data_IF_474967898164
#
_entry.id   IF_474967898164
#
_cell.length_a   1.000
_cell.length_b   1.000
_cell.length_c   1.000
_cell.angle_alpha   90.00
_cell.angle_beta   90.00
_cell.angle_gamma   90.00
#
_symmetry.space_group_name_H-M   'P 1'
#
loop_
_entity.id
_entity.type
_entity.pdbx_description
1 polymer ?
#
# COMPACT_ATOMS: atom_id res chain seq x y z
N UNK A 1 0.77 -19.85 -23.04
CA UNK A 1 0.63 -18.42 -22.28
C UNK A 1 -0.92 -18.56 -22.15
N UNK A 2 -1.77 -18.17 -21.00
CA UNK A 2 -3.38 -17.52 -21.41
C UNK A 2 -3.69 -16.05 -20.87
N UNK A 3 -3.71 -15.98 -22.16
CA UNK A 3 -4.97 -14.68 -22.20
C UNK A 3 -6.16 -14.69 -21.91
N UNK A 4 -6.53 -13.73 -21.40
CA UNK A 4 -8.19 -13.14 -20.52
C UNK A 4 -8.40 -12.25 -21.79
N UNK A 5 -9.63 -12.74 -22.45
CA UNK A 5 -10.65 -12.02 -23.30
C UNK A 5 -11.02 -10.76 -22.45
N UNK A 6 -10.88 -9.33 -22.98
CA UNK A 6 -10.98 -8.27 -22.53
C UNK A 6 -12.63 -7.36 -23.02
N UNK A 7 -12.85 -8.45 -24.34
CA UNK A 7 -13.49 -7.45 -25.22
C UNK A 7 -14.07 -8.54 -26.26
N UNK A 8 -15.32 -8.48 -26.17
CA UNK A 8 -15.43 -9.41 -27.82
C UNK A 8 -17.17 -8.22 -28.68
N UNK A 9 -16.39 -8.05 -29.88
CA UNK A 9 -17.14 -7.46 -30.95
C UNK A 9 -17.89 -8.53 -31.63
N UNK A 10 -18.53 -8.40 -32.82
CA UNK A 10 -18.78 -9.26 -34.00
C UNK A 10 -17.82 -9.42 -34.77
N UNK A 11 -16.72 -8.67 -34.98
CA UNK A 11 -15.61 -8.70 -35.91
C UNK A 11 -13.87 -8.87 -35.04
N UNK A 12 -13.72 -8.71 -33.36
CA UNK A 12 -12.69 -8.31 -32.90
C UNK A 12 -12.94 -9.29 -31.76
N UNK A 13 -11.46 -9.49 -30.84
CA UNK A 13 -11.52 -10.07 -29.65
C UNK A 13 -10.75 -9.35 -29.26
N UNK A 14 -10.32 -8.56 -27.99
CA UNK A 14 -9.22 -7.93 -27.87
C UNK A 14 -9.15 -9.30 -26.52
N UNK A 15 -7.66 -9.58 -26.26
CA UNK A 15 -6.71 -10.23 -24.91
C UNK A 15 -5.99 -9.20 -24.51
N UNK A 16 -6.64 -9.52 -23.16
CA UNK A 16 -5.23 -9.00 -22.12
C UNK A 16 -3.66 -10.10 -21.85
N UNK A 17 -2.65 -9.73 -22.76
CA UNK A 17 -1.66 -10.75 -22.07
C UNK A 17 -1.15 -10.50 -20.82
N UNK A 18 -1.10 -11.46 -19.56
CA UNK A 18 -0.12 -10.70 -18.57
C UNK A 18 1.40 -10.20 -18.64
N UNK A 19 1.50 -9.38 -17.63
CA UNK A 19 2.25 -8.26 -17.92
C UNK A 19 4.16 -9.34 -18.23
N UNK A 20 4.72 -8.74 -18.48
CA UNK A 20 6.34 -9.03 -18.55
C UNK A 20 7.10 -9.54 -19.42
N UNK A 21 6.07 -10.09 -20.65
CA UNK A 21 6.03 -10.51 -22.19
C UNK A 21 6.38 -9.03 -23.00
N UNK A 22 7.53 -9.12 -23.93
CA UNK A 22 8.01 -8.70 -24.73
C UNK A 22 7.14 -8.14 -25.85
N UNK A 23 6.54 -7.00 -26.40
CA UNK A 23 5.97 -6.86 -27.40
C UNK A 23 6.57 -7.51 -28.60
N UNK A 24 5.16 -8.59 -29.22
CA UNK A 24 5.63 -9.52 -29.96
C UNK A 24 4.23 -9.50 -30.82
N UNK A 25 4.23 -10.32 -31.94
CA UNK A 25 3.52 -10.67 -33.20
C UNK A 25 3.40 -12.52 -32.83
N UNK A 26 2.02 -12.86 -32.29
CA UNK A 26 1.63 -14.52 -32.02
C UNK A 26 0.51 -14.66 -33.01
N UNK A 27 0.66 -16.19 -32.87
CA UNK A 27 -0.78 -16.70 -33.59
C UNK A 27 -1.20 -17.15 -32.89
N UNK A 28 -3.04 -16.67 -32.59
CA UNK A 28 -3.79 -17.15 -31.87
C UNK A 28 -4.09 -18.57 -32.56
N UNK A 29 -4.70 -19.29 -31.78
CA UNK A 29 -4.42 -20.59 -31.77
C UNK A 29 -5.77 -21.24 -31.04
N UNK A 30 -7.46 -21.73 -32.03
CA UNK A 30 -8.36 -22.58 -31.54
C UNK A 30 -7.85 -24.03 -31.24
N UNK A 31 -7.28 -24.57 -29.91
CA UNK A 31 -7.62 -26.46 -30.02
C UNK A 31 -8.99 -26.42 -30.14
N UNK A 32 -9.65 -27.30 -30.79
CA UNK A 32 -10.93 -28.00 -30.66
C UNK A 32 -10.82 -29.69 -31.49
N UNK A 33 -10.82 -30.58 -30.62
CA UNK A 33 -11.22 -32.05 -30.73
C UNK A 33 -9.63 -32.27 -31.10
N UNK A 34 -8.84 -31.98 -30.72
CA UNK A 34 -7.72 -32.00 -31.09
C UNK A 34 -7.19 -31.38 -32.33
N UNK A 35 -7.52 -30.78 -33.12
CA UNK A 35 -6.99 -30.46 -33.82
C UNK A 35 -6.63 -28.31 -33.97
N UNK A 36 -5.43 -28.26 -33.98
CA UNK A 36 -5.19 -26.40 -33.43
C UNK A 36 -5.64 -25.83 -35.20
N UNK A 37 -6.36 -24.52 -34.78
CA UNK A 37 -6.21 -24.16 -36.31
C UNK A 37 -6.30 -22.59 -35.54
N UNK A 38 -5.54 -21.79 -36.96
CA UNK A 38 -5.35 -20.55 -36.64
C UNK A 38 -6.14 -19.58 -36.80
N UNK A 39 -6.24 -18.67 -35.51
CA UNK A 39 -7.22 -18.04 -36.10
C UNK A 39 -7.10 -16.78 -36.60
N UNK A 40 -5.76 -16.17 -36.24
CA UNK A 40 -4.73 -14.80 -36.49
C UNK A 40 -4.05 -14.38 -36.08
N UNK A 41 -3.26 -13.28 -36.18
CA UNK A 41 -2.01 -13.13 -35.70
C UNK A 41 -2.66 -11.56 -34.46
N UNK A 42 -1.89 -11.86 -32.96
CA UNK A 42 -2.13 -10.79 -32.32
C UNK A 42 -1.20 -9.84 -32.09
N UNK A 43 -1.22 -8.46 -32.04
CA UNK A 43 0.06 -7.85 -31.37
C UNK A 43 -0.05 -7.60 -30.21
N UNK A 44 0.88 -8.15 -29.51
CA UNK A 44 1.23 -7.65 -28.22
C UNK A 44 1.72 -6.68 -27.96
N UNK A 45 0.51 -5.26 -28.18
CA UNK A 45 1.76 -4.28 -27.76
C UNK A 45 1.88 -4.11 -26.52
N UNK A 46 3.63 -3.81 -26.30
CA UNK A 46 4.31 -3.23 -24.89
C UNK A 46 3.28 -2.43 -23.95
N UNK A 47 2.06 -3.16 -23.63
CA UNK A 47 1.28 -2.59 -22.46
C UNK A 47 2.01 -2.42 -21.27
N UNK A 48 2.77 -0.82 -21.59
CA UNK A 48 3.52 -0.30 -20.16
C UNK A 48 2.39 -0.14 -19.75
N UNK A 49 2.58 -0.39 -17.93
CA UNK A 49 1.66 0.14 -16.85
C UNK A 49 2.13 1.93 -17.48
N UNK A 50 1.63 3.21 -17.14
CA UNK A 50 1.04 4.21 -17.47
C UNK A 50 2.86 4.45 -16.57
N UNK A 51 3.45 5.19 -17.54
CA UNK A 51 5.09 5.30 -16.69
C UNK A 51 5.18 6.23 -15.88
N UNK A 52 4.31 6.55 -15.08
CA UNK A 52 4.00 7.04 -13.95
C UNK A 52 3.14 6.65 -13.00
N UNK A 53 3.29 6.52 -11.96
CA UNK A 53 2.34 5.43 -11.03
C UNK A 53 1.24 6.84 -10.65
N UNK A 54 -0.04 6.20 -10.58
CA UNK A 54 -1.09 7.20 -10.53
C UNK A 54 -1.37 6.85 -9.18
N UNK A 55 -2.33 8.06 -9.03
CA UNK A 55 -2.76 7.75 -7.44
C UNK A 55 -4.36 7.39 -7.11
N UNK A 56 -4.52 6.14 -6.56
CA UNK A 56 -6.06 5.69 -6.37
C UNK A 56 -6.55 6.02 -4.60
N UNK A 57 -7.66 6.39 -4.78
CA UNK A 57 -8.44 5.99 -3.30
C UNK A 57 -9.14 4.93 -3.09
N UNK A 58 -9.31 4.72 -1.75
CA UNK A 58 -10.04 3.57 -1.31
C UNK A 58 -11.56 4.27 -0.57
N UNK A 59 -12.49 3.90 -1.03
CA UNK A 59 -13.41 3.99 -0.48
C UNK A 59 -14.88 3.27 -0.11
N UNK A 60 -14.89 3.50 1.47
CA UNK A 60 -15.96 2.64 1.53
C UNK A 60 -17.09 2.90 2.08
N UNK A 61 -17.94 2.58 1.72
CA UNK A 61 -19.52 2.94 1.67
C UNK A 61 -20.38 1.97 2.56
N UNK A 62 -21.59 2.81 2.77
CA UNK A 62 -22.39 1.97 4.41
C UNK A 62 -23.37 0.92 3.66
N UNK A 63 -22.80 0.22 2.24
CA UNK A 63 -23.29 -0.77 2.08
C UNK A 63 -22.36 -2.00 2.14
N UNK A 64 -21.39 -1.92 2.94
CA UNK A 64 -20.06 -2.99 2.66
C UNK A 64 -19.36 -2.75 1.61
N UNK A 65 -19.37 -1.92 0.56
CA UNK A 65 -18.71 -2.21 -0.95
C UNK A 65 -17.78 -1.44 -0.64
N UNK A 66 -16.49 -1.58 -1.32
CA UNK A 66 -15.81 -0.78 -1.42
C UNK A 66 -14.88 -0.10 -3.17
N UNK A 67 -15.03 1.54 -3.16
CA UNK A 67 -14.65 1.34 -4.41
C UNK A 67 -13.26 2.02 -4.81
N UNK A 68 -12.63 1.70 -5.35
CA UNK A 68 -11.50 2.10 -6.16
C UNK A 68 -11.48 3.12 -6.75
N UNK A 69 -10.72 4.32 -7.01
CA UNK A 69 -10.82 5.80 -7.82
C UNK A 69 -9.37 5.88 -7.96
N UNK A 70 -9.38 6.38 -9.53
CA UNK A 70 -8.42 6.95 -9.94
C UNK A 70 -8.39 8.18 -9.27
N UNK A 71 -7.28 9.12 -8.89
CA UNK A 71 -7.56 10.85 -8.42
C UNK A 71 -6.70 11.85 -9.47
N UNK A 72 -7.48 12.06 -9.98
CA UNK A 72 -6.11 13.35 -10.98
C UNK A 72 -5.13 14.25 -10.32
N UNK A 73 -4.37 13.98 -10.18
CA UNK A 73 -2.77 14.96 -9.07
C UNK A 73 -3.08 16.05 -9.89
N UNK A 74 -3.60 16.73 -10.52
CA UNK A 74 -4.04 18.09 -11.00
C UNK A 74 -4.99 18.89 -10.42
N UNK A 75 -6.24 18.16 -10.42
CA UNK A 75 -7.94 18.89 -10.20
C UNK A 75 -8.50 17.83 -9.07
N UNK A 76 -7.78 16.93 -8.60
CA UNK A 76 -8.27 15.91 -7.49
C UNK A 76 -9.76 15.04 -8.21
N UNK A 77 -9.84 15.66 -9.21
CA UNK A 77 -11.26 14.76 -10.03
C UNK A 77 -10.85 13.32 -9.33
N UNK A 78 -12.09 12.39 -9.11
CA UNK A 78 -12.25 10.77 -9.28
C UNK A 78 -12.91 10.44 -10.75
N UNK A 79 -11.96 9.48 -10.71
CA UNK A 79 -12.81 8.56 -11.97
C UNK A 79 -12.54 7.11 -11.47
N UNK A 80 -13.71 6.38 -11.36
CA UNK A 80 -14.62 5.19 -10.70
C UNK A 80 -13.56 4.08 -11.60
N UNK A 81 -13.09 3.24 -10.86
CA UNK A 81 -12.28 2.04 -11.43
C UNK A 81 -12.80 1.02 -11.58
N UNK A 82 -12.70 0.47 -10.20
CA UNK A 82 -14.19 -0.51 -9.68
C UNK A 82 -14.44 -0.47 -8.50
N UNK A 83 -15.78 -1.01 -8.63
CA UNK A 83 -17.00 -1.29 -7.02
C UNK A 83 -16.65 -3.10 -6.67
N UNK A 84 -16.00 -2.89 -5.24
CA UNK A 84 -16.17 -3.72 -5.08
C UNK A 84 -16.88 -4.38 -4.08
N UNK A 85 -17.96 -5.91 -3.98
CA UNK A 85 -18.84 -5.87 -3.65
C UNK A 85 -18.56 -6.35 -2.07
N UNK A 86 -19.28 -6.55 -0.80
CA UNK A 86 -19.07 -6.70 0.45
C UNK A 86 -18.21 -7.81 1.04
N UNK A 87 -18.06 -9.12 0.10
CA UNK A 87 -16.70 -10.24 0.32
C UNK A 87 -15.68 -9.79 -0.22
N UNK A 88 -15.96 -8.56 -0.76
CA UNK A 88 -14.38 -7.95 -1.49
C UNK A 88 -13.88 -6.74 -1.04
N UNK A 89 -14.58 -6.56 0.64
CA UNK A 89 -13.54 -4.97 0.81
C UNK A 89 -12.17 -5.27 1.07
N UNK A 90 -11.51 -4.06 1.15
CA UNK A 90 -10.01 -3.53 1.11
C UNK A 90 -10.13 -2.69 1.71
N UNK A 91 -9.42 -2.60 3.21
CA UNK A 91 -8.50 -1.65 3.64
C UNK A 91 -7.08 -1.60 4.15
N UNK A 92 -6.28 -1.02 5.33
CA UNK A 92 -5.08 -0.82 5.38
C UNK A 92 -4.02 -1.37 3.92
N UNK A 93 -4.64 -0.06 3.08
CA UNK A 93 -3.75 -0.59 1.26
C UNK A 93 -2.53 -0.09 1.27
N UNK A 94 -1.27 -1.30 0.65
CA UNK A 94 -0.14 -0.94 0.00
C UNK A 94 -0.29 -0.79 -1.36
N UNK A 95 1.03 -0.80 -1.79
CA UNK A 95 1.76 -0.90 -2.87
C UNK A 95 2.89 -0.91 -2.84
N UNK A 96 3.78 -1.69 -3.76
CA UNK A 96 5.06 -2.05 -3.74
C UNK A 96 5.62 -1.39 -5.22
N UNK A 97 7.08 -1.03 -5.23
CA UNK A 97 7.31 -0.05 -6.07
C UNK A 97 7.51 -1.15 -8.02
N UNK A 98 6.82 -0.42 -8.49
CA UNK A 98 6.82 -1.01 -9.90
C UNK A 98 5.24 -1.37 -10.03
N UNK A 99 4.59 -2.21 -9.12
CA UNK A 99 3.86 -2.97 -9.10
C UNK A 99 1.86 -2.61 -9.82
N UNK A 100 1.18 -3.20 -10.41
CA UNK A 100 0.15 -2.39 -10.74
C UNK A 100 -1.02 -3.20 -9.66
N UNK A 101 -0.70 -3.77 -8.60
CA UNK A 101 -1.14 -4.14 -7.43
C UNK A 101 -1.79 -3.30 -6.68
N UNK A 102 -3.10 -3.24 -5.80
CA UNK A 102 -3.40 -2.75 -4.43
C UNK A 102 -3.60 -4.02 -3.36
N UNK A 103 -2.35 -3.93 -2.97
CA UNK A 103 -2.45 -4.85 -1.39
C UNK A 103 -3.16 -4.61 -0.41
N UNK A 104 -3.53 -5.32 0.37
CA UNK A 104 -4.51 -5.19 1.69
C UNK A 104 -5.47 -5.90 2.42
N UNK A 105 -6.31 -5.30 2.94
CA UNK A 105 -7.07 -6.67 4.02
C UNK A 105 -8.37 -6.82 3.34
N UNK A 106 -8.97 -7.98 3.11
CA UNK A 106 -10.56 -7.99 3.09
C UNK A 106 -10.80 -8.74 3.98
N UNK A 107 -12.56 -8.26 4.40
CA UNK A 107 -12.90 -9.60 5.63
C UNK A 107 -13.15 -10.68 5.43
N UNK A 108 -12.31 -11.07 6.50
CA UNK A 108 -12.13 -12.83 6.71
C UNK A 108 -12.09 -13.20 8.08
N UNK A 109 -12.66 -14.55 8.33
CA UNK A 109 -12.90 -14.56 9.56
C UNK A 109 -12.83 -13.53 10.63
N UNK A 110 -12.16 -13.38 12.01
CA UNK A 110 -12.51 -12.29 13.00
C UNK A 110 -11.64 -11.40 13.27
N UNK A 111 -10.60 -11.37 11.94
CA UNK A 111 -10.02 -10.05 11.93
C UNK A 111 -9.84 -9.93 10.46
N UNK A 112 -9.53 -10.66 9.68
CA UNK A 112 -8.88 -10.15 8.19
C UNK A 112 -8.10 -11.31 7.52
N UNK A 113 -8.36 -11.12 6.11
CA UNK A 113 -7.48 -11.78 4.94
C UNK A 113 -6.61 -10.89 4.00
N UNK A 114 -5.21 -11.31 3.47
CA UNK A 114 -4.58 -10.93 2.50
C UNK A 114 -5.42 -10.81 1.71
N UNK A 115 -5.33 -10.03 0.83
CA UNK A 115 -5.90 -9.72 -0.57
C UNK A 115 -5.26 -8.43 -1.26
N UNK A 116 -5.55 -8.51 -3.01
CA UNK A 116 -5.18 -7.80 -3.77
C UNK A 116 -6.16 -7.54 -4.78
N UNK A 117 -6.36 -6.60 -5.49
CA UNK A 117 -6.37 -5.76 -6.64
C UNK A 117 -5.31 -5.93 -7.78
N UNK A 118 -5.60 -6.40 -8.73
CA UNK A 118 -5.02 -6.21 -9.86
C UNK A 118 -5.66 -5.21 -10.79
N UNK A 119 -4.93 -3.63 -10.66
CA UNK A 119 -5.61 -2.92 -11.95
C UNK A 119 -5.49 -2.53 -13.14
N UNK A 120 -4.53 -3.57 -13.81
CA UNK A 120 -4.65 -4.05 -15.32
C UNK A 120 -5.66 -5.33 -15.65
N UNK A 121 -5.61 -6.08 -14.78
CA UNK A 121 -6.26 -7.27 -15.13
C UNK A 121 -7.84 -7.21 -14.50
N UNK A 122 -8.68 -6.03 -13.68
CA UNK A 122 -9.48 -6.23 -12.82
C UNK A 122 -9.89 -6.92 -12.11
N UNK A 123 -8.51 -7.40 -11.25
CA UNK A 123 -9.23 -9.21 -11.13
C UNK A 123 -8.84 -8.37 -9.30
N UNK A 124 -9.60 -9.13 -8.06
CA UNK A 124 -9.39 -9.13 -6.80
C UNK A 124 -9.62 -10.93 -7.02
N UNK A 125 -8.27 -11.00 -5.68
CA UNK A 125 -7.77 -12.16 -5.43
C UNK A 125 -7.53 -11.86 -3.95
N UNK A 126 -8.32 -12.88 -2.66
CA UNK A 126 -8.59 -13.36 -1.61
C UNK A 126 -7.15 -14.21 -1.75
N UNK A 127 -6.10 -14.16 -0.35
CA UNK A 127 -4.86 -15.09 -0.49
C UNK A 127 -5.78 -16.47 -0.25
N UNK A 128 -6.57 -16.36 0.97
CA UNK A 128 -7.11 -17.87 1.66
C UNK A 128 -6.09 -17.55 3.10
N UNK A 129 -4.96 -16.57 3.08
CA UNK A 129 -4.56 -16.40 4.50
C UNK A 129 -5.43 -15.77 5.47
N UNK A 130 -6.37 -16.27 6.49
CA UNK A 130 -7.23 -15.72 6.72
C UNK A 130 -6.10 -15.08 8.51
N UNK A 131 -7.29 -14.38 9.29
CA UNK A 131 -6.30 -13.95 10.64
C UNK A 131 -4.91 -12.76 10.17
N UNK A 132 -5.32 -12.24 9.34
CA UNK A 132 -4.31 -10.57 8.94
C UNK A 132 -5.12 -9.88 9.59
N UNK A 133 -3.71 -8.95 10.46
CA UNK A 133 -4.00 -8.06 11.05
C UNK A 133 -3.86 -6.11 10.97
N UNK A 134 -2.72 -6.33 10.21
CA UNK A 134 -2.01 -4.94 9.03
C UNK A 134 -1.11 -5.55 8.32
N UNK A 135 -1.44 -4.81 7.13
CA UNK A 135 -0.52 -5.02 5.89
C UNK A 135 0.94 -4.12 6.12
N UNK A 136 1.86 -4.00 5.20
CA UNK A 136 2.75 -3.28 4.95
C UNK A 136 3.40 -3.61 3.45
N UNK A 137 4.82 -2.94 3.69
CA UNK A 137 5.75 -3.17 2.90
C UNK A 137 7.21 -3.76 3.66
N UNK A 138 7.58 -5.09 2.95
CA UNK A 138 8.90 -5.59 2.97
C UNK A 138 9.64 -5.40 1.64
N UNK A 139 10.47 -4.54 1.78
CA UNK A 139 11.22 -3.72 0.58
C UNK A 139 10.36 -4.06 -0.52
N UNK A 140 10.48 -4.65 -1.54
CA UNK A 140 10.08 -4.99 -2.81
C UNK A 140 8.77 -6.10 -2.80
N UNK A 141 8.21 -6.19 -1.33
CA UNK A 141 6.82 -7.08 -1.31
C UNK A 141 6.21 -6.59 -0.32
N UNK A 142 4.94 -6.95 -0.55
CA UNK A 142 3.88 -6.72 0.33
C UNK A 142 4.28 -7.83 1.24
N UNK A 143 3.51 -7.16 2.82
CA UNK A 143 4.00 -8.22 3.96
C UNK A 143 2.41 -7.97 4.55
N UNK A 144 2.58 -8.73 5.50
CA UNK A 144 1.16 -8.80 6.27
C UNK A 144 1.53 -9.71 8.08
N UNK A 145 1.12 -9.01 8.47
CA UNK A 145 1.20 -9.50 10.05
C UNK A 145 -0.12 -10.17 10.45
N UNK A 146 0.18 -11.99 10.75
CA UNK A 146 -0.95 -12.41 11.22
C UNK A 146 -1.06 -12.82 12.65
N UNK A 147 -1.83 -13.23 12.97
CA UNK A 147 -2.24 -13.94 14.53
C UNK A 147 -2.27 -14.78 13.86
N UNK A 148 -1.27 -15.99 14.52
CA UNK A 148 -1.36 -17.23 14.64
C UNK A 148 -0.59 -18.09 16.07
N UNK A 149 -1.75 -19.04 16.86
CA UNK A 149 -0.96 -19.25 17.94
C UNK A 149 -1.46 -18.74 19.25
N UNK A 150 -1.67 -17.25 19.20
CA UNK A 150 -1.33 -16.22 20.45
C UNK A 150 0.00 -15.50 19.99
N UNK A 151 -0.03 -15.49 18.76
CA UNK A 151 1.38 -14.75 18.77
C UNK A 151 1.02 -14.13 17.55
N UNK A 152 1.89 -12.49 16.98
CA UNK A 152 2.14 -12.28 15.13
C UNK A 152 2.98 -12.65 14.55
N UNK A 153 2.75 -13.04 13.64
CA UNK A 153 3.68 -13.97 12.46
C UNK A 153 4.04 -12.93 11.26
N UNK A 154 5.18 -12.54 11.66
CA UNK A 154 5.04 -11.70 9.78
C UNK A 154 5.33 -12.65 8.30
N UNK A 155 4.44 -11.91 7.59
CA UNK A 155 4.53 -13.03 6.46
C UNK A 155 4.66 -12.31 4.95
N UNK A 156 5.56 -12.79 3.73
CA UNK A 156 5.59 -11.89 2.89
C UNK A 156 4.93 -12.80 2.04
N UNK A 157 3.93 -11.68 1.14
CA UNK A 157 3.41 -12.37 -0.29
C UNK A 157 4.17 -11.95 -1.27
N UNK A 158 4.90 -13.11 -1.70
CA UNK A 158 6.19 -13.27 -3.49
C UNK A 158 4.88 -13.12 -4.07
N UNK A 159 5.67 -11.57 -5.14
CA UNK A 159 4.87 -10.75 -5.75
C UNK A 159 5.01 -11.23 -7.18
N UNK A 160 6.11 -12.31 -7.67
CA UNK A 160 6.36 -13.14 -8.91
C UNK A 160 5.84 -14.10 -9.15
N UNK A 161 4.83 -14.74 -8.69
CA UNK A 161 4.67 -15.93 -8.86
C UNK A 161 2.82 -15.81 -8.75
N UNK A 162 2.48 -16.45 -9.86
CA UNK A 162 0.61 -16.13 -9.67
C UNK A 162 -0.10 -17.05 -8.56
N UNK A 163 1.12 -17.89 -8.07
CA UNK A 163 0.23 -19.17 -6.90
C UNK A 163 0.81 -18.02 -5.68
N UNK A 164 0.45 -17.18 -5.31
CA UNK A 164 0.79 -16.37 -3.85
C UNK A 164 0.72 -17.40 -2.71
N UNK A 165 2.05 -18.10 -2.26
CA UNK A 165 2.62 -18.91 -1.36
C UNK A 165 3.08 -18.23 -0.75
N UNK A 166 2.44 -17.40 0.75
CA UNK A 166 3.24 -16.93 1.75
C UNK A 166 4.19 -17.64 1.73
N UNK A 167 6.06 -17.05 1.94
CA UNK A 167 7.00 -17.89 2.50
C UNK A 167 6.68 -17.29 4.19
N UNK A 168 6.38 -18.53 4.91
CA UNK A 168 6.57 -17.96 6.23
C UNK A 168 7.72 -17.42 6.79
N UNK A 169 7.93 -16.58 7.54
CA UNK A 169 9.16 -16.03 7.81
C UNK A 169 9.00 -16.34 9.26
N UNK A 170 10.19 -17.36 9.69
CA UNK A 170 9.93 -17.91 11.57
C UNK A 170 9.71 -16.99 12.39
N UNK A 171 9.73 -15.68 11.87
CA UNK A 171 9.44 -14.19 12.66
C UNK A 171 8.00 -14.35 13.46
N UNK A 172 8.10 -14.35 14.68
CA UNK A 172 7.04 -14.06 15.88
C UNK A 172 7.28 -13.03 16.31
N UNK A 173 6.56 -12.10 16.62
CA UNK A 173 6.46 -10.83 17.45
C UNK A 173 6.19 -11.13 18.75
N UNK A 174 6.47 -10.43 19.84
CA UNK A 174 6.54 -11.02 21.53
C UNK A 174 4.94 -10.92 21.32
N UNK A 175 4.49 -12.22 22.35
CA UNK A 175 3.30 -12.24 22.67
C UNK A 175 2.18 -11.24 23.58
N UNK A 176 3.23 -9.94 23.95
CA UNK A 176 2.40 -8.60 24.52
C UNK A 176 1.97 -7.80 23.90
N UNK A 177 2.35 -7.86 22.07
CA UNK A 177 1.53 -7.20 21.79
C UNK A 177 0.16 -7.94 20.76
N UNK A 178 -0.66 -7.38 21.35
CA UNK A 178 -2.48 -7.93 20.88
C UNK A 178 -2.36 -7.09 19.55
N UNK A 179 -3.03 -7.77 19.27
CA UNK A 179 -3.55 -7.45 17.79
C UNK A 179 -4.16 -5.87 17.43
N UNK A 180 -5.25 -5.77 18.57
CA UNK A 180 -6.00 -4.98 18.53
C UNK A 180 -5.86 -3.49 18.72
N UNK A 181 -4.53 -3.63 19.16
CA UNK A 181 -3.19 -2.48 19.61
C UNK A 181 -2.72 -2.04 18.29
N UNK A 182 -2.09 -2.65 17.36
CA UNK A 182 -2.20 -2.28 16.11
C UNK A 182 -3.40 -1.29 15.47
N UNK A 183 -2.87 -0.70 14.76
CA UNK A 183 -3.61 0.37 14.37
C UNK A 183 -4.13 -0.13 12.48
N UNK A 184 -4.86 0.48 12.12
CA UNK A 184 -5.72 0.24 10.70
C UNK A 184 -4.26 0.69 9.86
N UNK A 185 -3.68 1.43 10.09
CA UNK A 185 -2.57 1.75 9.23
C UNK A 185 -1.39 0.69 9.04
N UNK A 186 -0.69 1.19 7.25
CA UNK A 186 -0.22 -0.28 7.16
C UNK A 186 1.71 0.19 7.94
N UNK A 187 2.06 -0.80 7.57
CA UNK A 187 3.56 -0.51 8.44
C UNK A 187 4.98 -0.07 7.62
N UNK A 188 5.64 0.47 7.20
CA UNK A 188 6.65 0.39 6.81
C UNK A 188 8.23 0.32 6.64
N UNK A 189 8.44 -0.23 5.67
CA UNK A 189 9.84 -0.35 5.92
C UNK A 189 11.14 0.39 5.59
N UNK A 190 11.97 0.72 6.33
CA UNK A 190 12.86 2.03 6.77
C UNK A 190 14.05 1.01 6.45
N UNK A 191 14.93 1.95 6.14
CA UNK A 191 16.77 1.51 6.24
C UNK A 191 17.11 0.80 7.34
N UNK A 192 18.24 -0.52 7.00
CA UNK A 192 18.41 -1.83 7.99
C UNK A 192 17.47 -2.50 8.46
N UNK A 193 16.36 -2.64 7.29
CA UNK A 193 15.32 -3.33 7.45
C UNK A 193 14.53 -3.42 8.96
N UNK A 194 14.84 -2.31 9.31
CA UNK A 194 13.34 -1.84 10.37
C UNK A 194 11.59 -2.04 9.45
N UNK A 195 10.98 -2.41 10.69
CA UNK A 195 9.46 -2.18 10.26
C UNK A 195 8.95 -1.49 11.40
N UNK A 196 8.26 0.12 10.80
CA UNK A 196 7.57 0.88 11.85
C UNK A 196 6.33 0.56 11.59
N UNK A 197 5.81 0.82 12.99
CA UNK A 197 3.87 0.49 13.15
C UNK A 197 4.09 1.47 13.89
N UNK A 198 2.79 2.29 14.16
CA UNK A 198 2.01 2.30 15.01
C UNK A 198 1.16 1.79 16.08
N UNK A 199 1.12 1.85 17.52
CA UNK A 199 0.27 0.69 18.39
C UNK A 199 -0.64 1.67 18.82
N UNK A 200 -2.30 1.82 18.81
CA UNK A 200 -2.80 2.71 19.73
C UNK A 200 -3.22 2.07 21.20
N UNK A 201 -2.26 2.58 22.21
CA UNK A 201 -2.30 2.20 23.51
C UNK A 201 -3.34 2.53 24.44
N UNK A 202 -3.88 3.84 24.72
CA UNK A 202 -5.06 4.24 25.20
C UNK A 202 -5.49 5.00 24.21
N UNK A 203 -6.79 5.82 24.54
CA UNK A 203 -7.45 6.82 24.01
C UNK A 203 -6.57 8.22 24.16
N UNK A 204 -6.60 8.42 22.72
CA UNK A 204 -5.46 9.88 22.33
C UNK A 204 -4.22 9.23 22.68
N UNK A 205 -3.85 8.40 22.62
CA UNK A 205 -2.05 7.57 22.85
C UNK A 205 -1.99 7.03 22.09
N UNK A 206 -0.61 6.83 21.28
CA UNK A 206 0.08 6.32 20.36
C UNK A 206 1.47 5.83 20.77
N UNK A 207 1.91 4.45 20.49
CA UNK A 207 3.03 4.54 20.73
C UNK A 207 3.99 4.03 19.37
N UNK A 208 4.94 4.43 19.06
CA UNK A 208 5.65 4.03 18.12
C UNK A 208 6.27 2.59 18.29
N UNK A 209 6.16 1.72 17.77
CA UNK A 209 6.83 0.76 17.27
C UNK A 209 7.50 0.16 16.41
N UNK A 210 8.95 -0.38 16.91
CA UNK A 210 9.90 -0.50 15.80
C UNK A 210 10.34 -2.30 15.86
N UNK A 211 10.14 -3.24 14.82
CA UNK A 211 10.55 -4.23 14.82
C UNK A 211 12.14 -4.16 13.97
N UNK A 212 12.93 -4.88 14.55
CA UNK A 212 14.52 -5.03 14.03
C UNK A 212 14.51 -6.80 13.85
N UNK A 213 14.52 -6.86 12.23
CA UNK A 213 14.90 -8.91 11.75
C UNK A 213 16.61 -8.57 12.06
N UNK A 214 17.21 -9.75 13.11
CA UNK A 214 18.25 -10.01 12.53
C UNK A 214 18.05 -11.27 11.78
N UNK A 215 18.79 -11.85 10.70
CA UNK A 215 18.91 -12.99 9.98
C UNK A 215 19.22 -14.02 10.94
N UNK A 216 18.76 -14.76 11.10
CA UNK A 216 18.54 -15.86 11.78
C UNK A 216 17.78 -16.04 13.16
N UNK A 217 17.37 -14.71 13.82
CA UNK A 217 17.39 -14.50 15.34
C UNK A 217 16.12 -14.15 15.20
N UNK A 218 14.74 -14.03 14.30
CA UNK A 218 13.31 -13.46 14.28
C UNK A 218 13.59 -11.58 14.26
N UNK A 219 13.04 -11.31 14.52
CA UNK A 219 12.53 -9.73 15.39
C UNK A 219 12.52 -9.72 16.43
N UNK A 220 13.25 -8.93 17.31
CA UNK A 220 12.80 -7.94 18.37
C UNK A 220 12.03 -6.94 18.43
N UNK A 221 10.86 -7.03 19.13
CA UNK A 221 9.82 -5.43 19.20
C UNK A 221 10.69 -4.68 20.27
N UNK A 222 11.08 -3.10 19.10
CA UNK A 222 11.29 -2.05 20.49
C UNK A 222 9.81 -1.34 20.50
N UNK A 223 9.37 -0.84 21.56
CA UNK A 223 8.82 0.17 22.08
C UNK A 223 9.52 1.53 22.54
N UNK A 224 8.69 2.98 21.44
CA UNK A 224 9.47 3.90 22.10
C UNK A 224 8.06 4.50 22.86
N UNK A 225 8.72 5.89 23.13
CA UNK A 225 7.76 7.05 24.04
C UNK A 225 6.47 6.93 23.60
N UNK A 226 5.24 7.25 24.21
CA UNK A 226 3.93 6.99 24.17
C UNK A 226 3.56 8.15 23.53
N UNK A 227 3.21 8.79 22.41
CA UNK A 227 2.69 10.46 21.89
C UNK A 227 1.00 10.14 22.39
N UNK A 228 0.68 11.21 23.00
CA UNK A 228 -0.03 11.91 23.08
C UNK A 228 -1.14 12.78 21.69
N UNK A 229 -1.86 11.86 21.00
CA UNK A 229 -2.29 11.94 19.37
C UNK A 229 -3.30 11.67 18.98
N UNK A 230 -4.24 12.47 18.10
CA UNK A 230 -5.53 11.74 17.80
C UNK A 230 -5.07 10.77 16.66
N UNK A 231 -4.31 10.50 16.01
CA UNK A 231 -3.85 9.59 15.37
C UNK A 231 -2.28 9.53 15.00
N UNK A 232 -2.03 8.49 14.36
CA UNK A 232 -0.13 8.33 14.10
C UNK A 232 -0.31 7.19 13.54
N UNK A 233 0.52 7.61 12.07
CA UNK A 233 0.08 7.25 10.60
C UNK A 233 1.88 6.92 10.50
N UNK A 234 2.42 5.95 10.23
CA UNK A 234 3.96 5.22 9.74
C UNK A 234 4.04 6.19 8.36
N UNK A 235 5.47 6.32 8.10
CA UNK A 235 5.64 6.63 6.89
C UNK A 235 6.78 6.39 6.38
N UNK A 236 7.63 5.96 5.17
CA UNK A 236 8.40 6.01 4.79
C UNK A 236 9.27 6.79 3.33
N UNK A 237 9.96 7.92 3.55
CA UNK A 237 11.04 8.08 2.94
C UNK A 237 12.28 7.93 2.50
N UNK A 238 12.83 8.36 0.95
CA UNK A 238 14.31 8.63 0.71
C UNK A 238 14.57 9.64 1.06
N UNK A 239 15.57 9.91 1.58
CA UNK A 239 15.99 10.69 2.16
C UNK A 239 17.20 11.35 1.56
N UNK A 240 18.14 12.19 1.67
CA UNK A 240 19.66 12.55 1.86
C UNK A 240 20.47 12.04 2.89
N UNK A 241 21.18 11.48 2.12
CA UNK A 241 22.62 11.31 3.61
C UNK A 241 23.17 12.76 3.84
N UNK A 242 24.26 12.32 4.95
CA UNK A 242 25.09 13.28 5.17
C UNK A 242 25.99 13.42 4.34
N UNK A 243 26.01 12.65 3.47
CA UNK A 243 27.48 12.78 2.32
C UNK A 243 26.59 13.26 1.17
N UNK A 244 25.29 13.70 1.08
CA UNK A 244 24.79 15.12 0.41
C UNK A 244 24.23 14.25 -1.14
N UNK A 245 25.11 13.00 -1.56
CA UNK A 245 24.67 11.98 -2.54
C UNK A 245 23.94 10.83 -2.60
N UNK A 246 23.80 10.38 -1.19
CA UNK A 246 23.21 9.31 -1.05
C UNK A 246 22.32 9.34 -0.30
N UNK A 247 21.22 8.55 -0.86
CA UNK A 247 19.74 8.83 -0.44
C UNK A 247 19.31 6.91 0.62
N UNK A 248 18.70 7.75 1.60
CA UNK A 248 18.55 6.35 2.43
C UNK A 248 17.21 6.73 2.83
N UNK A 249 16.25 5.20 2.72
CA UNK A 249 15.30 4.84 3.50
C UNK A 249 14.97 5.49 4.39
N UNK A 250 14.80 6.18 5.04
CA UNK A 250 14.28 7.05 5.97
C UNK A 250 12.76 6.83 6.88
N UNK A 251 12.28 6.49 8.57
CA UNK A 251 10.77 6.85 8.55
C UNK A 251 10.39 7.63 8.88
N UNK A 252 9.31 7.55 9.48
CA UNK A 252 8.93 8.66 10.50
C UNK A 252 7.60 8.40 10.85
N UNK A 253 6.70 9.35 11.19
CA UNK A 253 4.86 9.18 11.86
C UNK A 253 4.92 10.58 11.07
N UNK A 254 3.34 10.60 10.78
CA UNK A 254 2.29 11.42 10.73
C UNK A 254 1.65 11.86 12.40
N UNK A 255 2.21 12.29 12.98
CA UNK A 255 1.90 13.04 14.18
C UNK A 255 0.56 13.66 14.01
N UNK A 256 -0.76 13.35 14.44
CA UNK A 256 -2.03 14.32 14.59
C UNK A 256 -2.14 14.56 15.62
N UNK A 257 -2.14 16.12 16.11
CA UNK A 257 -2.54 16.56 17.50
C UNK A 257 -3.80 18.00 17.18
N UNK A 258 -5.21 18.08 17.81
CA UNK A 258 -5.41 18.89 17.74
C UNK A 258 -6.33 19.81 16.74
N UNK A 259 -5.92 19.30 15.29
CA UNK A 259 -6.22 19.35 13.99
C UNK A 259 -5.05 19.86 13.23
N UNK A 260 -4.17 19.42 13.62
CA UNK A 260 -3.00 20.20 13.10
C UNK A 260 -1.73 18.31 13.19
N UNK A 261 -0.95 18.23 11.95
CA UNK A 261 -0.44 17.07 11.65
C UNK A 261 1.32 16.99 11.49
N UNK A 262 1.98 16.85 12.48
CA UNK A 262 3.54 16.75 12.29
C UNK A 262 3.81 15.66 11.14
N UNK A 263 4.39 15.57 10.30
CA UNK A 263 5.40 14.99 10.01
C UNK A 263 6.92 15.06 10.48
N UNK A 264 7.19 13.82 11.71
CA UNK A 264 8.41 13.61 12.03
C UNK A 264 9.16 12.59 11.81
N UNK A 265 10.09 12.21 11.25
CA UNK A 265 11.17 11.60 11.05
C UNK A 265 11.76 11.00 12.15
N UNK A 266 11.80 9.55 12.42
CA UNK A 266 11.76 8.58 13.71
C UNK A 266 13.13 7.82 13.46
N UNK A 267 13.99 7.87 14.18
CA UNK A 267 15.52 7.06 14.72
C UNK A 267 14.91 5.59 15.52
N UNK A 268 14.94 4.63 14.22
CA UNK A 268 14.42 2.99 15.09
C UNK A 268 15.93 2.98 15.91
N UNK A 269 16.83 3.53 15.59
CA UNK A 269 18.20 3.01 16.47
C UNK A 269 17.84 3.44 17.88
N UNK A 270 17.85 5.17 18.14
CA UNK A 270 17.64 5.86 19.59
C UNK A 270 16.84 5.59 20.12
N UNK A 271 15.28 4.82 19.08
CA UNK A 271 14.29 5.33 19.45
C UNK A 271 13.20 6.71 19.84
N UNK A 272 13.52 7.69 18.89
CA UNK A 272 13.70 8.73 18.94
C UNK A 272 13.14 10.35 18.08
N UNK A 273 12.02 10.80 17.95
CA UNK A 273 12.00 11.72 17.18
C UNK A 273 13.01 12.42 16.91
N UNK A 274 13.57 12.39 15.38
CA UNK A 274 14.74 13.40 15.08
C UNK A 274 14.61 14.56 14.43
N UNK A 275 13.70 15.22 13.44
CA UNK A 275 13.19 15.83 13.08
C UNK A 275 11.71 16.00 12.16
N UNK A 276 11.41 17.27 12.16
CA UNK A 276 10.15 17.14 11.53
C UNK A 276 10.13 18.03 10.27
N UNK A 277 9.71 17.20 9.24
CA UNK A 277 9.57 17.16 7.98
C UNK A 277 8.38 18.62 7.86
N UNK A 278 7.78 18.70 8.33
CA UNK A 278 6.38 19.48 7.68
C UNK A 278 5.62 19.74 8.81
N UNK A 279 4.45 20.67 8.79
CA UNK A 279 3.48 20.48 10.00
C UNK A 279 2.13 20.97 8.81
N UNK A 280 1.37 20.14 8.83
CA UNK A 280 0.09 20.48 7.59
C UNK A 280 -1.14 19.99 8.66
N UNK A 281 -2.15 20.92 8.15
CA UNK A 281 -3.56 21.28 9.18
C UNK A 281 -4.58 20.20 8.38
N UNK A 282 -5.45 19.93 9.14
CA UNK A 282 -6.36 18.10 9.54
C UNK A 282 -5.43 17.28 9.92
N UNK A 283 -5.99 16.20 9.93
CA UNK A 283 -5.42 14.94 10.94
C UNK A 283 -5.19 13.54 9.50
N UNK A 284 -3.96 13.78 9.43
CA UNK A 284 -3.81 12.82 8.18
C UNK A 284 -4.06 11.02 8.56
N UNK A 285 -4.67 10.63 7.92
CA UNK A 285 -5.38 9.35 7.80
C UNK A 285 -4.54 8.24 6.85
N UNK A 286 -4.13 8.79 5.90
CA UNK A 286 -3.29 7.93 4.52
C UNK A 286 -2.11 8.27 4.01
N UNK A 287 -0.84 8.03 4.10
CA UNK A 287 -0.14 8.28 3.06
C UNK A 287 0.48 7.77 2.38
N UNK A 288 0.34 7.82 0.74
CA UNK A 288 1.64 7.72 -0.34
C UNK A 288 2.34 8.28 -0.42
N UNK A 289 3.51 7.44 -1.16
CA UNK A 289 4.94 8.17 -1.27
C UNK A 289 5.21 8.28 -2.63
N UNK A 290 5.45 9.30 -3.70
CA UNK A 290 6.25 9.13 -4.95
C UNK A 290 7.61 9.24 -4.82
N UNK A 291 8.08 8.07 -5.60
CA UNK A 291 9.36 8.53 -5.77
C UNK A 291 10.10 7.97 -7.04
N UNK A 292 11.25 8.98 -6.99
CA UNK A 292 11.91 9.40 -8.59
C UNK A 292 13.46 8.94 -8.85
N UNK A 293 14.05 8.02 -9.65
CA UNK A 293 15.34 8.34 -9.62
C UNK A 293 15.91 8.21 -8.05
N UNK A 294 15.29 7.15 -7.43
CA UNK A 294 16.22 7.02 -6.28
C UNK A 294 15.76 7.79 -4.50
N UNK A 295 14.77 8.83 -4.99
CA UNK A 295 14.59 10.10 -4.14
C UNK A 295 12.96 9.96 -3.93
N UNK A 296 12.85 10.09 -2.82
CA UNK A 296 11.07 11.12 -2.44
C UNK A 296 11.01 11.92 -2.97
N UNK A 297 10.20 11.95 -4.06
CA UNK A 297 9.47 13.47 -4.61
C UNK A 297 8.38 13.95 -3.93
N UNK A 298 7.31 13.86 -3.88
CA UNK A 298 6.04 13.93 -2.77
C UNK A 298 5.52 13.13 -1.93
N UNK A 299 4.76 13.65 -1.03
CA UNK A 299 3.70 13.10 -0.09
C UNK A 299 2.65 13.42 -0.43
N UNK A 300 1.66 12.43 -0.86
CA UNK A 300 -0.15 12.42 -0.65
C UNK A 300 -0.26 12.28 0.63
N UNK A 301 -0.98 13.04 1.51
CA UNK A 301 -0.94 12.87 2.69
C UNK A 301 -3.38 13.11 2.63
N UNK A 302 -3.83 12.09 3.00
CA UNK A 302 -5.06 12.23 3.13
C UNK A 302 -5.62 12.83 4.44
N UNK A 303 -6.23 14.02 4.42
CA UNK A 303 -6.13 14.58 5.83
C UNK A 303 -7.51 14.95 5.96
N UNK A 304 -8.67 14.30 7.01
CA UNK A 304 -9.73 14.50 7.62
C UNK A 304 -9.55 16.11 8.20
N UNK A 305 -10.03 17.01 7.64
CA UNK A 305 -10.46 18.51 7.94
C UNK A 305 -11.56 18.85 8.81
N UNK A 306 -12.23 18.23 9.38
CA UNK A 306 -13.00 18.09 10.60
C UNK A 306 -14.57 18.58 9.99
N UNK A 307 -14.60 19.01 8.71
CA UNK A 307 -15.97 19.69 8.07
C UNK A 307 -16.83 18.38 7.38
N UNK A 308 -16.26 17.44 7.50
CA UNK A 308 -17.40 15.95 7.47
C UNK A 308 -16.64 15.71 5.76
N UNK A 309 -15.30 16.19 5.21
CA UNK A 309 -14.71 15.41 3.96
C UNK A 309 -13.72 15.56 3.71
N UNK A 310 -12.77 14.82 3.27
CA UNK A 310 -11.24 14.62 2.84
C UNK A 310 -10.84 15.51 2.09
N UNK A 311 -9.22 15.70 2.58
CA UNK A 311 -8.60 16.78 1.52
C UNK A 311 -7.19 16.11 1.64
N UNK A 312 -7.10 16.33 0.09
CA UNK A 312 -5.45 15.67 -0.19
C UNK A 312 -4.26 16.72 -0.39
N UNK A 313 -3.44 16.91 0.32
CA UNK A 313 -2.39 17.45 0.57
C UNK A 313 -1.05 16.74 -0.01
N UNK A 314 -0.67 17.82 -0.38
CA UNK A 314 0.84 17.16 -1.34
C UNK A 314 1.84 18.34 -0.79
N UNK A 315 2.86 17.37 -0.49
CA UNK A 315 3.85 17.77 0.36
C UNK A 315 5.35 17.75 -0.42
N UNK A 316 6.06 18.65 -1.06
CA UNK A 316 7.24 18.47 -2.07
C UNK A 316 8.44 18.28 -1.04
N UNK A 317 9.15 17.11 -1.96
CA UNK A 317 9.97 16.98 -0.86
C UNK A 317 11.29 18.00 -1.02
N UNK A 318 11.58 18.18 -2.35
CA UNK A 318 12.61 19.26 -2.15
C UNK A 318 12.98 20.83 -2.11
N UNK A 319 11.23 21.06 -2.67
CA UNK A 319 11.44 22.40 -2.60
C UNK A 319 10.05 23.08 -0.76
N UNK A 320 10.15 21.71 -0.06
CA UNK A 320 9.20 21.83 1.24
C UNK A 320 7.86 23.19 1.22
N UNK A 321 7.59 22.70 -0.35
CA UNK A 321 6.25 23.40 -0.42
C UNK A 321 5.12 22.59 -0.31
N UNK A 322 4.25 23.07 0.38
CA UNK A 322 2.69 21.91 0.26
C UNK A 322 1.55 22.89 -0.59
N UNK A 323 0.70 22.25 -1.13
CA UNK A 323 -0.07 22.02 -2.23
C UNK A 323 -1.42 21.67 -1.66
N UNK A 324 -3.05 21.64 -1.93
CA UNK A 324 -4.12 21.12 -1.61
C UNK A 324 -4.73 20.74 -3.05
N UNK A 325 -5.02 19.53 -3.29
CA UNK A 325 -5.92 19.17 -4.33
C UNK A 325 -7.31 19.80 -3.97
N UNK A 326 -7.59 20.69 -5.44
CA UNK A 326 -9.50 20.50 -5.25
C UNK A 326 -9.75 19.81 -5.05
N UNK A 327 -10.64 20.16 -4.22
CA UNK A 327 -12.25 19.03 -3.72
C UNK A 327 -11.85 18.47 -2.92
N UNK A 328 -13.28 17.80 -2.18
CA UNK A 328 -13.11 17.30 -1.26
C UNK A 328 -13.42 15.32 -1.24
N UNK A 329 -12.69 14.31 -0.90
CA UNK A 329 -12.49 12.97 -1.90
C UNK A 329 -13.15 11.94 -0.37
N UNK A 330 -14.23 11.44 -1.00
CA UNK A 330 -14.71 10.42 -0.19
C UNK A 330 -13.84 8.96 0.48
N UNK A 331 -12.90 9.21 -0.04
CA UNK A 331 -12.05 7.94 0.42
C UNK A 331 -11.31 7.97 1.77
N UNK A 332 -11.31 6.83 2.12
CA UNK A 332 -10.46 6.52 3.67
C UNK A 332 -9.25 6.30 3.56
N UNK A 333 -8.59 5.48 2.70
CA UNK A 333 -7.08 5.51 2.39
C UNK A 333 -6.49 6.09 0.78
N UNK A 334 -5.49 6.50 0.62
CA UNK A 334 -4.84 6.39 -0.69
C UNK A 334 -3.77 5.87 -1.08
N UNK A 335 -3.33 4.83 -1.88
CA UNK A 335 -2.21 4.61 -1.98
C UNK A 335 -1.65 4.66 -3.82
N UNK A 336 -0.25 5.17 -3.86
CA UNK A 336 0.39 4.69 -5.18
C UNK A 336 0.12 3.64 -6.01
N UNK A 337 0.14 3.63 -7.06
CA UNK A 337 0.02 2.12 -8.07
C UNK A 337 0.21 2.16 -9.52
N UNK A 338 0.86 1.31 -10.21
CA UNK A 338 1.38 1.93 -12.03
C UNK A 338 0.10 1.05 -12.52
#
# INVERSE_FOLDING_TARGET
>A
VWAVVTERTESDITFLAPGGYPASTTEVKLFRRGKAMTLGKISVSDGRPPEEPSLYGITQYDCDETGIDRIDLTTGDLTRIETLGVLRRMHCVVNTPGSNRIYGLAPGGNIGAAAFYDLTMRYFRDSGYDNVVVAGTLSDFAAFLRHEAGRLVLMELNMTRTNVAPVPPSWMLPSDIAPEMLGENPFVTVYGGYLLLAAHTAPDSYTPLVLTGRSGEGYAVKTGDAEQADAMVPFGVLDKGQDGETYYAVGGYAVAKGGVTELRLYNPVSMEFDRTLAAVQGTVRSIAVRHDGGKTEELFMLCDTGDGGNRIRVYDMESGSERVLDGAVPCSEIVLAR
#
